data_IF_866663114343
#
_entry.id   IF_866663114343
#
_cell.length_a   1.000
_cell.length_b   1.000
_cell.length_c   1.000
_cell.angle_alpha   90.00
_cell.angle_beta   90.00
_cell.angle_gamma   90.00
#
_symmetry.space_group_name_H-M   'P 1'
#
loop_
_entity.id
_entity.type
_entity.pdbx_description
1 polymer ?
#
# COMPACT_ATOMS: atom_id res chain seq x y z
N UNK A 1 7.67 -12.32 28.53
CA UNK A 1 6.63 -12.65 28.15
C UNK A 1 6.75 -11.07 26.83
N UNK A 2 7.33 -10.97 26.07
CA UNK A 2 7.93 -10.01 25.62
C UNK A 2 7.41 -9.17 24.31
N UNK A 3 6.18 -10.22 23.99
CA UNK A 3 5.43 -9.16 23.06
C UNK A 3 4.18 -9.60 23.45
N UNK A 4 2.88 -8.67 23.43
CA UNK A 4 1.48 -9.29 23.81
C UNK A 4 1.00 -7.77 22.80
N UNK A 5 -0.12 -8.37 22.54
CA UNK A 5 -0.95 -7.93 21.65
C UNK A 5 -2.36 -7.99 22.09
N UNK A 6 -3.36 -7.19 22.46
CA UNK A 6 -4.69 -6.74 22.58
C UNK A 6 -5.72 -6.45 21.84
N UNK A 7 -7.07 -6.82 21.56
CA UNK A 7 -7.87 -6.02 20.30
C UNK A 7 -9.21 -6.81 21.14
N UNK A 8 -9.70 -5.36 21.39
CA UNK A 8 -11.56 -5.83 21.88
C UNK A 8 -11.97 -4.74 20.73
N UNK A 9 -12.85 -5.10 20.06
CA UNK A 9 -14.02 -4.41 19.18
C UNK A 9 -15.50 -4.86 19.96
N UNK A 10 -16.25 -3.89 19.60
CA UNK A 10 -18.36 -3.72 20.02
C UNK A 10 -18.18 -2.83 18.65
N UNK A 11 -19.20 -3.87 18.04
CA UNK A 11 -19.94 -3.32 16.76
C UNK A 11 -21.35 -3.47 17.27
N UNK A 12 -22.31 -2.24 17.06
CA UNK A 12 -23.37 -2.15 17.36
C UNK A 12 -24.34 -1.59 16.00
N UNK A 13 -25.09 -2.68 15.13
CA UNK A 13 -25.71 -2.88 14.12
C UNK A 13 -27.15 -2.78 14.15
N UNK A 14 -27.84 -2.32 15.49
CA UNK A 14 -29.35 -2.58 15.63
C UNK A 14 -30.09 -1.58 14.93
N UNK A 15 -29.18 -0.09 14.47
CA UNK A 15 -29.83 0.99 13.77
C UNK A 15 -29.30 1.23 12.06
N UNK A 16 -29.76 2.22 11.55
CA UNK A 16 -29.30 2.89 10.34
C UNK A 16 -27.68 2.77 10.52
N UNK A 17 -27.46 3.43 11.52
CA UNK A 17 -26.14 4.07 11.50
C UNK A 17 -25.62 2.63 12.22
N UNK A 18 -24.59 1.79 11.62
CA UNK A 18 -24.16 0.87 12.26
C UNK A 18 -22.36 1.70 13.15
N UNK A 19 -22.10 1.50 14.40
CA UNK A 19 -21.62 2.08 15.61
C UNK A 19 -20.15 0.88 15.64
N UNK A 20 -18.94 1.20 15.69
CA UNK A 20 -18.22 0.45 15.94
C UNK A 20 -17.17 1.27 16.97
N UNK A 21 -16.55 0.48 18.04
CA UNK A 21 -15.74 1.54 18.80
C UNK A 21 -14.25 -0.23 19.00
N UNK A 22 -13.01 0.08 19.00
CA UNK A 22 -11.85 -0.89 18.93
C UNK A 22 -10.92 -0.05 19.96
N UNK A 23 -10.17 -1.16 20.48
CA UNK A 23 -9.19 -0.89 21.42
C UNK A 23 -8.41 -1.77 21.07
N UNK A 24 -7.22 -1.51 20.94
CA UNK A 24 -5.73 -2.04 19.99
C UNK A 24 -4.35 -1.80 21.50
N UNK A 25 -4.00 -2.72 22.04
CA UNK A 25 -2.85 -2.48 23.18
C UNK A 25 -2.01 -3.67 22.13
N UNK A 26 -0.52 -2.81 21.70
CA UNK A 26 0.57 -3.77 21.47
C UNK A 26 1.86 -3.72 22.54
N UNK A 27 2.46 -4.41 22.76
CA UNK A 27 3.58 -4.21 23.19
C UNK A 27 4.67 -4.58 22.18
N UNK A 28 5.91 -4.15 21.79
CA UNK A 28 7.19 -4.53 21.12
C UNK A 28 8.44 -3.87 21.61
N UNK A 29 9.04 -5.13 21.74
CA UNK A 29 10.92 -4.27 22.07
C UNK A 29 11.28 -4.34 20.50
N UNK A 30 12.14 -3.41 20.27
CA UNK A 30 12.85 -2.95 19.14
C UNK A 30 14.79 -2.80 19.72
N UNK A 31 15.38 -3.20 18.78
CA UNK A 31 16.97 -2.72 18.83
C UNK A 31 17.03 -1.87 18.42
N UNK A 32 17.90 -0.61 19.00
CA UNK A 32 17.81 0.83 18.27
C UNK A 32 19.65 0.71 18.96
N UNK A 33 20.46 0.54 17.88
CA UNK A 33 22.29 0.51 17.74
C UNK A 33 22.49 -0.32 19.15
N UNK A 34 22.47 -0.20 20.53
CA UNK A 34 23.17 -0.87 21.39
C UNK A 34 21.98 -0.76 22.83
N UNK A 35 21.09 -0.28 22.43
CA UNK A 35 20.05 0.11 23.26
C UNK A 35 18.49 -0.61 22.86
N UNK A 36 18.34 -1.51 24.04
CA UNK A 36 16.88 -1.61 23.69
C UNK A 36 15.83 -0.89 24.08
N UNK A 37 14.85 -0.67 23.20
CA UNK A 37 13.37 -0.13 23.44
C UNK A 37 12.40 -0.89 23.22
N UNK A 38 11.60 -0.70 24.31
CA UNK A 38 9.68 -1.22 24.60
C UNK A 38 9.14 -0.08 24.12
N UNK A 39 8.47 -0.29 23.08
CA UNK A 39 7.82 0.31 22.83
C UNK A 39 5.93 -0.16 23.45
N UNK A 40 4.98 0.93 24.03
CA UNK A 40 3.67 0.44 24.54
C UNK A 40 2.58 1.19 23.91
N UNK A 41 2.03 0.40 22.51
CA UNK A 41 1.23 1.18 21.82
C UNK A 41 0.10 1.32 22.76
N UNK A 42 -1.13 2.32 22.67
CA UNK A 42 -2.17 2.21 22.79
C UNK A 42 -3.29 3.07 21.89
N UNK A 43 -4.02 2.24 21.04
CA UNK A 43 -4.96 3.22 20.30
C UNK A 43 -6.89 2.72 20.02
N UNK A 44 -7.49 3.84 20.63
CA UNK A 44 -8.57 3.45 20.53
C UNK A 44 -9.39 4.45 19.34
N UNK A 45 -10.08 3.69 18.73
CA UNK A 45 -11.07 4.27 17.39
C UNK A 45 -12.34 3.92 17.31
N UNK A 46 -13.33 5.08 17.09
CA UNK A 46 -14.76 4.90 16.87
C UNK A 46 -14.94 5.08 15.74
N UNK A 47 -15.64 4.47 15.06
CA UNK A 47 -16.31 4.26 13.43
C UNK A 47 -17.82 4.25 13.24
N UNK A 48 -18.40 5.13 12.77
CA UNK A 48 -19.48 5.34 12.15
C UNK A 48 -20.06 5.45 10.53
N UNK A 49 -21.11 4.30 10.62
CA UNK A 49 -21.18 3.84 8.91
C UNK A 49 -22.35 4.17 8.96
N UNK A 50 -22.61 5.01 7.87
CA UNK A 50 -24.00 5.15 7.47
C UNK A 50 -24.29 4.78 5.93
N UNK A 51 -24.86 3.56 5.84
CA UNK A 51 -25.44 3.27 4.43
C UNK A 51 -26.64 4.20 3.83
N UNK A 52 -26.44 4.59 2.87
CA UNK A 52 -27.55 5.32 1.42
C UNK A 52 -28.24 4.15 1.05
N UNK A 53 -27.65 2.95 0.29
CA UNK A 53 -28.35 2.08 0.52
C UNK A 53 -27.31 0.47 0.16
N UNK A 54 -27.88 -0.45 -0.37
CA UNK A 54 -27.46 -1.67 -0.11
C UNK A 54 -25.58 -1.40 -0.73
N UNK A 55 -25.06 -1.04 -2.10
CA UNK A 55 -24.61 -0.44 -2.70
C UNK A 55 -23.49 0.18 -1.84
N UNK A 56 -23.65 1.20 -1.62
CA UNK A 56 -23.20 2.97 -1.29
C UNK A 56 -23.36 2.76 0.48
N UNK A 57 -22.40 3.46 0.62
CA UNK A 57 -21.86 4.14 2.42
C UNK A 57 -20.99 5.19 2.77
N UNK A 58 -21.42 5.95 3.42
CA UNK A 58 -20.10 7.20 3.75
C UNK A 58 -20.23 6.33 5.46
N UNK A 59 -18.51 6.73 5.46
CA UNK A 59 -17.82 5.66 6.82
C UNK A 59 -17.17 6.93 7.17
N UNK A 60 -16.96 7.37 8.91
CA UNK A 60 -16.30 8.37 9.14
C UNK A 60 -15.73 7.69 10.89
N UNK A 61 -14.24 7.83 10.76
CA UNK A 61 -13.78 7.39 11.99
C UNK A 61 -12.44 7.88 12.37
N UNK A 62 -12.38 8.25 13.94
CA UNK A 62 -11.76 8.73 14.84
C UNK A 62 -10.88 7.69 15.58
N UNK A 63 -9.49 8.16 15.49
CA UNK A 63 -8.54 7.29 16.15
C UNK A 63 -7.82 8.18 17.23
N UNK A 64 -7.46 7.71 17.98
CA UNK A 64 -6.47 8.20 19.33
C UNK A 64 -5.21 7.44 19.47
N UNK A 65 -4.17 7.30 19.19
CA UNK A 65 -2.93 6.50 19.86
C UNK A 65 -2.28 7.21 20.64
N UNK A 66 -1.48 6.61 21.76
CA UNK A 66 -0.53 6.41 22.54
C UNK A 66 0.50 5.77 22.32
N UNK A 67 1.60 6.54 21.98
CA UNK A 67 3.06 5.76 22.39
C UNK A 67 3.88 6.02 22.84
N UNK A 68 4.13 5.05 23.95
CA UNK A 68 5.21 4.94 25.65
C UNK A 68 6.36 4.44 25.08
N UNK A 69 7.12 5.19 24.39
CA UNK A 69 8.57 4.10 23.82
C UNK A 69 9.44 4.66 25.46
N UNK A 70 10.01 3.38 26.13
CA UNK A 70 10.66 3.31 27.48
C UNK A 70 12.10 2.33 26.91
N UNK A 71 13.29 3.57 27.48
CA UNK A 71 14.71 3.13 26.86
C UNK A 71 15.11 1.62 28.24
N UNK A 72 14.43 0.33 27.64
CA UNK A 72 15.12 -0.56 28.97
C UNK A 72 16.67 -0.66 29.31
N UNK A 73 16.78 -0.36 30.63
CA UNK A 73 18.35 -0.13 31.13
C UNK A 73 18.80 -1.67 31.27
N UNK A 74 19.81 -1.14 30.26
CA UNK A 74 21.04 -2.25 29.99
C UNK A 74 22.43 -1.90 30.94
N UNK A 75 22.33 -0.62 30.89
CA UNK A 75 23.65 0.11 31.42
C UNK A 75 22.95 1.31 31.82
N UNK A 76 24.03 2.23 32.45
CA UNK A 76 24.08 3.35 33.25
C UNK A 76 23.36 4.64 32.31
N UNK A 77 23.82 4.44 30.95
CA UNK A 77 23.23 5.51 30.29
C UNK A 77 21.95 5.53 29.66
N UNK A 78 21.78 4.25 29.43
CA UNK A 78 19.63 3.76 29.39
C UNK A 78 19.19 4.29 30.35
N UNK A 79 19.61 3.13 31.50
CA UNK A 79 18.82 4.18 32.80
C UNK A 79 18.25 5.39 32.61
N UNK A 80 19.42 6.25 32.47
CA UNK A 80 19.08 8.04 32.47
C UNK A 80 18.47 8.16 31.48
N UNK A 81 17.71 7.86 30.46
CA UNK A 81 16.93 8.11 29.21
C UNK A 81 15.71 8.01 29.61
N UNK A 82 14.94 9.40 29.34
CA UNK A 82 13.23 9.55 29.84
C UNK A 82 12.83 8.76 29.04
N UNK A 83 11.54 8.11 29.72
CA UNK A 83 10.34 7.55 28.36
C UNK A 83 9.72 8.99 27.68
N UNK A 84 9.55 8.74 26.68
CA UNK A 84 8.79 9.82 25.74
C UNK A 84 7.30 8.82 25.25
N UNK A 85 6.69 9.92 25.28
CA UNK A 85 5.71 9.82 25.07
C UNK A 85 4.97 10.73 23.72
N UNK A 86 4.47 9.75 22.60
CA UNK A 86 3.90 10.65 21.43
C UNK A 86 2.06 10.45 21.68
N UNK A 87 1.66 11.17 21.19
CA UNK A 87 -0.43 11.80 21.26
C UNK A 87 -0.14 11.79 19.34
N UNK A 88 -0.81 10.76 19.05
CA UNK A 88 -1.10 10.90 17.93
C UNK A 88 -3.30 11.11 17.74
N UNK A 89 -3.51 11.80 16.84
CA UNK A 89 -4.82 11.88 16.49
C UNK A 89 -5.10 11.64 15.21
N UNK A 90 -6.10 10.82 14.88
CA UNK A 90 -6.37 10.85 13.13
C UNK A 90 -8.07 10.75 13.14
N UNK A 91 -7.95 11.42 11.87
CA UNK A 91 -9.70 11.28 11.46
C UNK A 91 -9.90 11.03 9.83
N UNK A 92 -11.40 10.06 9.31
CA UNK A 92 -10.80 9.70 8.32
C UNK A 92 -12.11 9.48 7.83
N UNK A 93 -13.01 10.23 6.77
CA UNK A 93 -13.72 10.28 5.69
C UNK A 93 -13.52 9.37 4.72
N UNK A 94 -14.62 7.77 4.28
CA UNK A 94 -14.54 7.28 3.00
C UNK A 94 -15.83 7.25 2.56
N UNK A 95 -16.30 7.35 1.04
CA UNK A 95 -17.32 7.06 0.40
C UNK A 95 -16.69 5.81 0.12
N UNK A 96 -17.62 4.46 0.07
CA UNK A 96 -17.72 3.28 -0.54
C UNK A 96 -19.01 2.73 -1.43
N UNK A 97 -18.42 2.56 -2.67
CA UNK A 97 -19.16 1.96 -3.42
C UNK A 97 -18.83 0.64 -3.85
N UNK A 98 -19.77 -0.48 -4.09
CA UNK A 98 -19.52 -1.95 -4.29
C UNK A 98 -20.85 -2.78 -4.85
N UNK A 99 -20.67 -2.88 -6.25
CA UNK A 99 -21.59 -3.98 -6.86
C UNK A 99 -20.77 -4.96 -7.40
N UNK A 100 -19.98 -5.50 -6.87
CA UNK A 100 -19.07 -6.45 -7.43
C UNK A 100 -19.83 -7.77 -6.68
N UNK A 101 -20.23 -8.66 -8.19
CA UNK A 101 -20.12 -9.89 -7.92
C UNK A 101 -19.39 -11.40 -7.66
N UNK A 102 -19.18 -11.75 -6.69
CA UNK A 102 -18.36 -12.91 -6.61
C UNK A 102 -18.36 -13.91 -7.47
N UNK A 103 -17.64 -14.52 -8.41
CA UNK A 103 -17.82 -15.28 -9.49
C UNK A 103 -17.22 -16.86 -8.79
N UNK A 104 -16.16 -16.36 -8.44
CA UNK A 104 -14.93 -17.42 -7.96
C UNK A 104 -13.62 -16.53 -7.26
N UNK A 105 -12.81 -17.65 -6.58
CA UNK A 105 -11.41 -17.33 -6.02
C UNK A 105 -11.02 -15.78 -6.94
N UNK A 106 -11.01 -15.18 -6.21
CA UNK A 106 -10.40 -13.69 -7.09
C UNK A 106 -10.58 -13.81 -8.42
N UNK A 107 -12.03 -14.05 -8.70
CA UNK A 107 -12.69 -13.25 -9.80
C UNK A 107 -14.21 -12.81 -9.61
N UNK A 108 -14.31 -11.54 -9.75
CA UNK A 108 -15.36 -10.72 -9.13
C UNK A 108 -15.97 -9.95 -11.12
N UNK A 109 -17.05 -9.60 -10.78
CA UNK A 109 -17.85 -9.41 -11.78
C UNK A 109 -18.50 -7.44 -11.12
N UNK A 110 -17.71 -6.62 -11.80
CA UNK A 110 -18.78 -4.87 -11.35
C UNK A 110 -17.94 -3.61 -11.29
N UNK A 111 -18.48 -2.99 -10.11
CA UNK A 111 -17.44 -2.01 -10.22
C UNK A 111 -17.59 -1.56 -8.32
N UNK A 112 -16.21 -1.55 -8.48
CA UNK A 112 -16.02 -0.51 -6.38
C UNK A 112 -15.03 -0.19 -6.80
N UNK A 113 -15.21 1.33 -5.86
CA UNK A 113 -14.49 2.77 -5.84
C UNK A 113 -14.76 2.57 -4.03
N UNK A 114 -13.84 3.38 -3.95
CA UNK A 114 -13.46 3.95 -2.28
C UNK A 114 -12.97 5.74 -2.88
N UNK A 115 -13.58 6.31 -2.21
CA UNK A 115 -12.94 7.60 -2.06
C UNK A 115 -12.73 8.02 -0.45
N UNK A 116 -11.34 8.56 0.08
CA UNK A 116 -11.00 8.80 0.98
C UNK A 116 -10.36 10.14 1.40
N UNK A 117 -10.71 10.17 2.24
CA UNK A 117 -9.80 11.85 2.66
C UNK A 117 -9.31 11.26 4.79
N UNK A 118 -8.41 11.37 4.99
CA UNK A 118 -7.41 10.99 6.48
C UNK A 118 -6.46 11.99 6.61
N UNK A 119 -6.64 12.43 8.26
CA UNK A 119 -5.78 13.20 8.43
C UNK A 119 -5.01 12.82 9.94
N UNK A 120 -3.89 13.17 9.86
CA UNK A 120 -2.76 12.78 10.95
C UNK A 120 -2.38 14.15 12.23
N UNK A 121 -2.28 13.77 13.01
CA UNK A 121 -1.58 15.14 13.58
C UNK A 121 -0.94 14.27 15.07
N UNK A 122 0.09 14.31 15.54
CA UNK A 122 0.76 14.62 16.77
C UNK A 122 0.36 15.71 17.71
N UNK A 123 -0.66 15.40 18.34
CA UNK A 123 -0.89 16.89 19.26
C UNK A 123 0.01 16.97 20.16
N UNK A 124 0.81 16.58 20.88
CA UNK A 124 1.89 16.98 21.19
C UNK A 124 3.15 18.19 20.79
N UNK A 125 3.12 18.44 19.42
CA UNK A 125 3.90 18.35 18.36
C UNK A 125 3.56 19.76 17.82
N UNK A 126 4.08 20.57 17.70
CA UNK A 126 3.92 21.74 16.36
C UNK A 126 4.05 21.51 15.16
N UNK A 127 3.95 21.85 13.87
CA UNK A 127 3.90 21.50 12.46
C UNK A 127 4.02 19.35 12.08
N UNK A 128 3.00 19.08 12.61
CA UNK A 128 2.90 17.59 12.47
C UNK A 128 1.68 17.32 11.97
N UNK A 129 1.27 18.46 11.37
CA UNK A 129 -0.37 18.03 10.86
C UNK A 129 0.36 17.16 9.60
N UNK A 130 -0.11 16.42 9.04
CA UNK A 130 -0.56 15.82 7.42
C UNK A 130 -2.19 15.09 7.39
N UNK A 131 -2.49 15.77 5.62
CA UNK A 131 -3.72 15.43 5.34
C UNK A 131 -3.16 14.90 3.70
N UNK A 132 -3.95 13.63 3.83
CA UNK A 132 -3.84 12.41 2.82
C UNK A 132 -5.69 12.43 1.78
N UNK A 133 -5.33 12.27 0.88
CA UNK A 133 -6.73 12.68 -0.33
C UNK A 133 -6.48 11.48 -1.27
N UNK A 134 -7.26 10.39 -1.15
CA UNK A 134 -7.26 9.30 -2.37
C UNK A 134 -8.55 9.16 -2.96
N UNK A 135 -8.20 8.14 -4.35
CA UNK A 135 -9.31 7.29 -4.44
C UNK A 135 -8.50 5.72 -4.87
N UNK A 136 -9.23 4.95 -4.84
CA UNK A 136 -9.16 3.74 -5.54
C UNK A 136 -10.66 3.03 -6.08
N UNK A 137 -10.05 2.33 -7.23
CA UNK A 137 -11.64 2.29 -8.33
C UNK A 137 -10.92 0.95 -9.04
N UNK A 138 -11.76 -0.13 -9.00
CA UNK A 138 -11.58 -1.34 -9.43
C UNK A 138 -12.55 -2.24 -10.57
N UNK A 139 -12.87 -2.30 -11.52
CA UNK A 139 -13.53 -2.45 -12.49
C UNK A 139 -12.91 -3.96 -13.13
N UNK A 140 -14.28 -4.80 -12.87
CA UNK A 140 -14.28 -6.14 -13.53
C UNK A 140 -15.21 -6.56 -14.13
N UNK A 141 -14.76 -6.55 -16.00
CA UNK A 141 -15.51 -6.76 -16.92
C UNK A 141 -15.50 -8.43 -16.85
N UNK A 142 -16.60 -9.27 -17.13
CA UNK A 142 -16.47 -10.55 -17.38
C UNK A 142 -16.71 -10.12 -19.39
N UNK A 143 -15.51 -10.75 -20.44
CA UNK A 143 -15.88 -11.17 -21.18
C UNK A 143 -16.35 -11.95 -22.02
N UNK A 144 -16.18 -12.93 -21.46
CA UNK A 144 -16.47 -14.51 -21.73
C UNK A 144 -16.36 -15.88 -20.78
N UNK A 145 -17.65 -16.39 -20.24
CA UNK A 145 -17.47 -17.53 -19.43
C UNK A 145 -16.76 -16.90 -17.95
N UNK A 146 -15.81 -17.82 -17.57
CA UNK A 146 -15.23 -17.11 -16.76
C UNK A 146 -13.56 -16.27 -16.98
N UNK A 147 -13.66 -15.56 -18.25
CA UNK A 147 -12.80 -14.56 -18.65
C UNK A 147 -12.66 -13.41 -17.78
N UNK A 148 -12.00 -13.11 -16.87
CA UNK A 148 -12.09 -11.39 -16.87
C UNK A 148 -10.75 -10.59 -17.35
N UNK A 149 -11.70 -9.17 -17.65
CA UNK A 149 -10.50 -8.41 -17.74
C UNK A 149 -10.73 -7.59 -16.35
N UNK A 150 -10.06 -7.45 -15.64
CA UNK A 150 -9.89 -6.67 -14.10
C UNK A 150 -8.85 -5.43 -14.30
N UNK A 151 -9.37 -4.50 -13.76
CA UNK A 151 -8.60 -2.96 -14.01
C UNK A 151 -8.94 -2.34 -12.77
N UNK A 152 -7.75 -1.71 -12.30
CA UNK A 152 -7.42 -0.89 -11.15
C UNK A 152 -7.14 0.51 -11.33
N UNK A 153 -7.74 1.71 -10.77
CA UNK A 153 -6.97 3.03 -10.60
C UNK A 153 -7.19 3.65 -9.24
N UNK A 154 -5.86 3.73 -9.20
CA UNK A 154 -4.98 3.98 -7.55
C UNK A 154 -4.75 5.51 -7.43
N UNK A 155 -4.93 6.51 -7.06
CA UNK A 155 -4.73 7.88 -7.25
C UNK A 155 -4.28 8.19 -5.54
N UNK A 156 -3.12 8.93 -5.32
CA UNK A 156 -3.26 9.64 -3.68
C UNK A 156 -2.56 10.54 -3.94
N UNK A 157 -3.05 11.84 -3.17
CA UNK A 157 -1.64 13.16 -2.20
C UNK A 157 -1.74 13.25 -1.03
N UNK A 158 -0.82 13.50 -0.27
CA UNK A 158 -0.46 14.30 0.72
C UNK A 158 -0.23 15.65 0.87
N UNK A 159 -0.18 16.46 1.80
CA UNK A 159 -0.28 17.89 2.29
C UNK A 159 -0.41 17.89 3.77
N UNK A 160 0.33 18.87 4.23
CA UNK A 160 0.33 19.88 5.01
C UNK A 160 1.55 19.78 5.58
N UNK A 161 1.77 20.11 6.73
CA UNK A 161 3.62 20.80 7.52
C UNK A 161 4.51 18.85 7.24
N UNK A 162 3.66 18.00 7.49
CA UNK A 162 4.45 16.61 7.50
C UNK A 162 3.47 15.91 6.02
N UNK A 163 4.21 15.58 5.23
CA UNK A 163 4.08 14.30 4.08
C UNK A 163 4.39 13.28 4.16
N UNK A 164 2.95 12.24 3.60
CA UNK A 164 3.50 10.68 3.46
C UNK A 164 4.28 10.65 1.88
N UNK A 165 5.12 10.18 2.23
CA UNK A 165 6.13 9.49 1.00
C UNK A 165 5.37 8.27 0.17
N UNK A 166 5.32 8.43 -0.96
CA UNK A 166 4.77 7.03 -1.74
C UNK A 166 6.19 6.92 -2.44
N UNK A 167 6.44 5.04 -2.53
CA UNK A 167 7.07 4.22 -3.30
C UNK A 167 6.33 3.49 -4.11
N UNK A 168 6.50 3.87 -5.46
CA UNK A 168 5.91 3.00 -6.79
C UNK A 168 7.04 1.99 -6.57
N UNK A 169 6.89 0.58 -7.04
CA UNK A 169 7.22 -0.48 -7.87
C UNK A 169 6.93 -1.64 -6.82
N UNK A 170 6.94 -2.44 -7.63
CA UNK A 170 6.95 -3.94 -7.08
C UNK A 170 5.53 -4.76 -6.93
N UNK A 171 5.33 -6.06 -6.31
CA UNK A 171 3.87 -6.08 -6.10
C UNK A 171 3.77 -6.63 -4.24
N UNK A 172 2.56 -6.29 -4.29
CA UNK A 172 1.79 -6.50 -3.00
C UNK A 172 2.14 -7.85 -2.07
N UNK A 173 2.42 -7.89 -0.81
CA UNK A 173 3.22 -8.88 -0.35
C UNK A 173 4.22 -10.24 -1.06
N UNK A 174 4.59 -9.42 -1.62
CA UNK A 174 5.78 -9.97 -2.51
C UNK A 174 6.61 -10.73 -1.57
N UNK A 175 7.22 -12.24 -1.95
CA UNK A 175 8.42 -12.58 -0.86
C UNK A 175 9.68 -12.60 -1.59
N UNK A 176 9.36 -12.98 -2.90
CA UNK A 176 10.59 -12.95 -3.93
C UNK A 176 10.32 -11.51 -5.07
N UNK A 177 11.80 -11.36 -5.16
CA UNK A 177 12.83 -10.59 -4.90
C UNK A 177 12.94 -10.97 -3.05
N UNK A 178 13.61 -11.03 -2.51
CA UNK A 178 14.34 -10.88 -1.18
C UNK A 178 14.33 -9.21 -1.12
N UNK A 179 15.69 -8.64 -1.60
CA UNK A 179 15.88 -7.22 -1.69
C UNK A 179 14.65 -6.96 -2.77
N UNK A 180 13.60 -5.96 -2.01
CA UNK A 180 12.69 -5.07 -3.31
C UNK A 180 12.98 -3.69 -3.00
N UNK A 181 13.89 -2.93 -2.39
CA UNK A 181 13.99 -1.74 -2.67
C UNK A 181 15.11 -0.87 -3.22
N UNK A 182 14.66 -0.28 -4.15
CA UNK A 182 16.02 0.73 -4.83
C UNK A 182 16.23 2.16 -4.33
N UNK A 183 17.45 2.19 -3.58
CA UNK A 183 18.28 2.94 -2.88
C UNK A 183 19.00 3.87 -3.43
N UNK A 184 19.10 3.47 -4.49
CA UNK A 184 19.72 4.34 -5.91
C UNK A 184 18.82 5.96 -6.17
N UNK A 185 17.66 5.70 -5.96
CA UNK A 185 16.41 6.95 -6.12
C UNK A 185 16.50 7.44 -5.15
N UNK A 186 16.93 9.12 -5.15
CA UNK A 186 16.90 9.84 -3.91
C UNK A 186 15.34 10.18 -3.31
N UNK A 187 15.10 10.62 -1.97
CA UNK A 187 14.11 11.12 -1.69
C UNK A 187 14.11 12.58 -1.19
N UNK A 188 13.16 13.38 -1.62
CA UNK A 188 13.09 14.66 -1.24
C UNK A 188 13.14 14.80 -0.04
N UNK A 189 14.11 15.10 0.75
CA UNK A 189 14.30 15.03 2.25
C UNK A 189 13.84 16.56 2.82
N UNK A 190 13.46 17.74 1.69
CA UNK A 190 12.68 18.95 2.24
C UNK A 190 11.45 18.93 2.29
N UNK A 191 10.55 18.00 1.60
CA UNK A 191 9.10 17.29 1.70
C UNK A 191 9.13 17.06 3.29
N UNK A 192 9.68 17.11 4.07
CA UNK A 192 9.17 16.47 5.65
C UNK A 192 8.67 15.12 5.94
N UNK A 193 8.71 14.40 5.47
CA UNK A 193 7.99 13.31 5.14
C UNK A 193 8.09 12.40 6.26
N UNK A 194 6.61 12.13 7.43
CA UNK A 194 6.21 11.69 8.51
C UNK A 194 6.12 10.09 8.80
N UNK A 195 5.46 9.91 7.52
CA UNK A 195 4.80 8.66 7.05
C UNK A 195 5.69 7.94 5.43
N UNK A 196 5.33 6.59 5.27
CA UNK A 196 5.65 6.28 3.92
C UNK A 196 4.40 4.68 3.85
N UNK A 197 4.60 5.22 2.76
CA UNK A 197 3.56 3.84 1.87
C UNK A 197 3.97 3.08 0.68
N UNK A 198 3.58 2.36 0.31
CA UNK A 198 4.14 1.88 -0.92
C UNK A 198 2.82 2.03 -1.66
N UNK A 199 2.88 1.81 -3.02
CA UNK A 199 2.23 2.46 -4.13
C UNK A 199 2.61 1.05 -4.75
N UNK A 200 1.43 0.23 -4.88
CA UNK A 200 1.69 -1.23 -5.46
C UNK A 200 0.14 -1.62 -6.47
N UNK A 201 -0.09 -2.17 -7.18
CA UNK A 201 1.13 -2.99 -8.03
C UNK A 201 2.06 -2.27 -9.36
N UNK A 202 3.47 -2.49 -9.32
CA UNK A 202 4.42 -2.08 -10.22
C UNK A 202 5.39 -2.61 -10.86
N UNK A 203 4.66 -3.71 -11.65
CA UNK A 203 5.28 -5.33 -11.60
C UNK A 203 6.78 -5.27 -12.69
N UNK A 204 7.89 -5.90 -12.56
CA UNK A 204 8.58 -4.89 -13.76
C UNK A 204 9.77 -4.07 -12.91
N UNK A 205 9.16 -3.97 -12.04
CA UNK A 205 10.35 -2.83 -11.20
C UNK A 205 10.37 -3.18 -9.13
N UNK A 206 11.85 -3.09 -9.01
CA UNK A 206 11.86 -3.18 -6.95
C UNK A 206 10.77 -1.71 -6.88
N UNK A 207 10.71 -1.88 -5.90
CA UNK A 207 10.00 -0.73 -4.89
C UNK A 207 11.03 0.83 -4.89
N UNK A 208 10.30 2.07 -5.17
CA UNK A 208 11.11 2.65 -5.04
C UNK A 208 11.48 3.75 -6.52
N UNK A 209 11.20 2.76 -7.64
CA UNK A 209 11.08 3.06 -8.83
C UNK A 209 11.16 4.65 -9.00
N UNK A 210 10.03 4.99 -8.69
CA UNK A 210 9.75 6.59 -8.62
C UNK A 210 9.09 6.79 -7.06
N UNK A 211 9.35 8.08 -6.36
CA UNK A 211 8.82 8.41 -5.56
C UNK A 211 8.40 9.83 -4.98
N UNK A 212 7.53 10.27 -4.12
CA UNK A 212 6.94 11.50 -4.02
C UNK A 212 5.16 11.26 -2.98
N UNK A 213 5.26 12.93 -3.03
CA UNK A 213 3.97 12.96 -2.10
C UNK A 213 2.65 12.62 -2.89
N UNK A 214 2.72 12.12 -3.97
CA UNK A 214 1.95 11.86 -5.10
C UNK A 214 2.06 10.66 -5.56
N UNK A 215 0.75 9.83 -6.01
CA UNK A 215 0.82 8.51 -7.15
C UNK A 215 -0.45 8.75 -7.69
N UNK A 216 0.18 8.12 -8.74
CA UNK A 216 -1.36 7.76 -9.74
C UNK A 216 -0.86 6.31 -10.17
N UNK A 217 -1.80 4.98 -10.45
CA UNK A 217 -1.76 4.27 -10.66
C UNK A 217 -2.82 3.46 -11.49
N UNK A 218 -2.27 2.79 -12.80
CA UNK A 218 -3.48 1.80 -13.25
C UNK A 218 -2.88 0.50 -13.35
N UNK A 219 -3.93 -0.46 -13.06
CA UNK A 219 -3.27 -1.77 -13.63
C UNK A 219 -4.58 -2.28 -14.34
N UNK A 220 -4.17 -3.06 -15.24
CA UNK A 220 -5.11 -3.85 -16.22
C UNK A 220 -4.59 -5.17 -16.01
N UNK A 221 -5.28 -6.31 -15.46
CA UNK A 221 -5.55 -7.97 -15.53
C UNK A 221 -6.08 -8.58 -16.41
N UNK A 222 -5.57 -9.38 -17.34
CA UNK A 222 -6.67 -10.77 -17.90
C UNK A 222 -6.34 -11.80 -17.56
N UNK A 223 -7.49 -12.17 -16.86
CA UNK A 223 -7.93 -13.45 -15.58
C UNK A 223 -8.02 -14.68 -16.72
N UNK A 224 -7.43 -15.40 -16.76
CA UNK A 224 -7.97 -16.54 -17.14
C UNK A 224 -8.25 -17.89 -16.33
N UNK A 225 -8.91 -18.55 -15.45
CA UNK A 225 -9.18 -19.15 -15.30
C UNK A 225 -9.75 -20.90 -15.96
N UNK A 226 -8.01 -21.59 -16.04
CA UNK A 226 -8.21 -22.53 -17.48
C UNK A 226 -9.07 -23.51 -17.21
N UNK A 227 -9.38 -23.87 -16.10
CA UNK A 227 -10.01 -25.68 -15.79
C UNK A 227 -11.08 -25.10 -15.70
N UNK A 228 -11.56 -23.74 -14.70
CA UNK A 228 -12.95 -23.13 -15.14
C UNK A 228 -13.62 -23.01 -16.45
N UNK A 229 -12.70 -21.94 -17.27
CA UNK A 229 -12.97 -22.15 -18.51
C UNK A 229 -13.87 -22.98 -19.23
N UNK A 230 -12.30 -24.07 -19.41
CA UNK A 230 -12.96 -25.53 -20.06
C UNK A 230 -13.45 -26.36 -20.11
N UNK A 231 -13.99 -27.24 -18.29
CA UNK A 231 -14.59 -28.15 -17.93
C UNK A 231 -16.28 -27.26 -17.64
N UNK A 232 -16.62 -27.86 -17.92
CA UNK A 232 -18.36 -27.88 -17.40
C UNK A 232 -18.35 -28.81 -16.25
N UNK A 233 -17.84 -29.37 -15.57
CA UNK A 233 -18.03 -30.15 -14.46
C UNK A 233 -17.46 -29.89 -13.12
N UNK A 234 -18.29 -30.17 -11.92
CA UNK A 234 -17.72 -29.60 -10.81
C UNK A 234 -16.21 -30.44 -10.36
N UNK A 235 -15.11 -29.54 -10.01
CA UNK A 235 -13.55 -29.73 -10.09
C UNK A 235 -13.20 -29.50 -8.17
N UNK A 236 -12.65 -31.02 -8.11
CA UNK A 236 -13.02 -31.21 -5.99
C UNK A 236 -11.22 -31.06 -6.14
N UNK A 237 -10.46 -30.57 -6.95
CA UNK A 237 -8.99 -30.34 -6.79
C UNK A 237 -9.50 -28.91 -6.71
N UNK A 238 -8.43 -28.38 -5.33
CA UNK A 238 -8.50 -26.70 -4.82
C UNK A 238 -7.87 -26.18 -6.33
N UNK A 239 -6.36 -26.51 -6.16
CA UNK A 239 -5.35 -26.42 -7.07
C UNK A 239 -5.80 -25.91 -8.63
N UNK A 240 -6.71 -26.88 -8.85
CA UNK A 240 -6.66 -27.71 -10.02
C UNK A 240 -8.11 -26.02 -10.73
N UNK A 241 -8.73 -26.23 -9.82
CA UNK A 241 -10.40 -25.29 -9.80
C UNK A 241 -9.61 -23.62 -9.65
N UNK A 242 -8.40 -23.41 -8.91
CA UNK A 242 -8.03 -21.90 -9.08
C UNK A 242 -7.28 -21.22 -9.21
N UNK A 243 -6.74 -22.12 -10.32
CA UNK A 243 -5.47 -22.47 -11.33
C UNK A 243 -5.85 -21.18 -12.26
N UNK A 244 -5.23 -20.12 -12.52
CA UNK A 244 -5.48 -18.89 -13.85
C UNK A 244 -4.05 -18.77 -14.20
N UNK A 245 -3.89 -18.52 -15.31
CA UNK A 245 -3.13 -17.74 -16.24
C UNK A 245 -3.29 -16.20 -16.16
N UNK A 246 -2.97 -15.35 -16.03
CA UNK A 246 -3.00 -13.87 -16.14
C UNK A 246 -2.07 -13.56 -17.09
N UNK A 247 -2.72 -12.19 -18.13
CA UNK A 247 -1.62 -11.41 -18.53
C UNK A 247 -1.79 -10.40 -17.76
N UNK A 248 -0.76 -9.15 -17.81
CA UNK A 248 -0.94 -7.82 -17.54
C UNK A 248 -0.58 -6.58 -17.80
N UNK A 249 -0.77 -5.42 -17.62
CA UNK A 249 -0.38 -4.26 -18.07
C UNK A 249 -0.44 -3.19 -16.99
N UNK A 250 0.42 -2.64 -15.93
CA UNK A 250 0.69 -1.80 -14.92
C UNK A 250 1.37 -0.76 -15.43
N UNK A 251 0.62 0.58 -15.66
CA UNK A 251 1.10 2.14 -15.76
C UNK A 251 0.97 3.15 -14.60
N UNK A 252 2.47 3.49 -13.90
CA UNK A 252 1.96 4.20 -12.82
C UNK A 252 3.37 5.30 -12.98
N UNK A 253 2.74 6.32 -12.03
CA UNK A 253 3.91 7.66 -11.74
C UNK A 253 3.84 7.75 -10.23
N UNK A 254 5.18 8.26 -9.68
CA UNK A 254 4.94 9.27 -7.97
C UNK A 254 5.80 10.66 -8.38
N UNK A 255 5.44 11.31 -7.87
CA UNK A 255 6.02 12.88 -8.00
C UNK A 255 5.75 13.58 -7.36
N UNK A 256 6.40 14.40 -6.91
CA UNK A 256 6.57 15.59 -5.69
C UNK A 256 5.98 16.91 -6.29
N UNK A 257 4.97 17.24 -5.44
CA UNK A 257 5.02 18.90 -6.29
C UNK A 257 3.24 18.62 -6.67
N UNK A 258 3.11 19.70 -7.98
CA UNK A 258 2.08 19.78 -8.46
C UNK A 258 1.88 19.33 -9.37
N UNK A 259 2.58 18.62 -10.46
CA UNK A 259 2.69 17.87 -11.51
C UNK A 259 3.60 16.53 -11.26
N UNK A 260 3.38 15.15 -12.25
CA UNK A 260 4.54 14.66 -12.63
C UNK A 260 5.63 14.85 -12.97
N UNK A 261 5.40 16.06 -14.47
CA UNK A 261 6.64 16.80 -15.05
C UNK A 261 6.97 17.98 -14.72
N UNK A 262 6.83 18.25 -12.94
CA UNK A 262 7.25 19.39 -13.08
C UNK A 262 9.00 19.39 -11.96
N UNK A 263 9.82 20.41 -12.55
CA UNK A 263 11.00 20.38 -12.25
C UNK A 263 11.50 19.91 -10.82
N UNK A 264 11.17 19.85 -9.58
CA UNK A 264 10.61 19.80 -8.19
C UNK A 264 10.96 17.61 -7.91
N UNK A 265 11.22 17.78 -8.84
CA UNK A 265 10.95 16.08 -8.78
C UNK A 265 12.33 15.48 -8.53
N UNK A 266 12.81 15.07 -7.34
CA UNK A 266 13.97 14.19 -7.23
C UNK A 266 14.78 13.65 -7.90
N UNK A 267 13.74 12.38 -8.45
CA UNK A 267 14.19 11.70 -9.41
C UNK A 267 14.74 11.74 -10.41
N UNK A 268 14.51 13.45 -10.45
CA UNK A 268 15.24 14.25 -11.81
C UNK A 268 17.45 14.25 -11.30
N UNK A 269 17.73 14.11 -10.33
CA UNK A 269 18.78 14.31 -9.85
C UNK A 269 19.43 13.02 -9.55
N UNK A 270 20.38 12.91 -9.65
CA UNK A 270 21.82 12.03 -10.10
C UNK A 270 22.74 12.72 -9.24
N UNK A 271 23.23 12.46 -7.69
CA UNK A 271 24.39 13.13 -7.07
C UNK A 271 25.66 11.96 -6.82
N UNK A 272 26.50 12.39 -8.08
CA UNK A 272 27.61 11.53 -7.97
C UNK A 272 28.70 12.16 -7.05
N UNK A 273 28.73 11.39 -5.99
CA UNK A 273 29.74 11.53 -4.99
C UNK A 273 31.44 11.75 -5.45
N UNK A 274 31.63 12.23 -6.22
CA UNK A 274 33.32 12.55 -6.20
C UNK A 274 34.06 12.87 -5.12
N UNK A 275 35.45 12.40 -4.83
CA UNK A 275 35.86 13.63 -3.39
C UNK A 275 37.11 13.85 -4.35
N UNK A 276 37.41 15.63 -4.74
CA UNK A 276 36.28 16.39 -3.88
C UNK A 276 35.25 17.09 -4.52
N UNK A 277 34.77 16.85 -5.44
CA UNK A 277 33.47 17.11 -5.95
C UNK A 277 32.18 16.40 -6.30
N UNK A 278 31.47 16.86 -5.30
CA UNK A 278 30.22 16.37 -5.88
C UNK A 278 29.22 17.03 -7.06
N UNK A 279 29.00 16.01 -8.45
CA UNK A 279 28.49 16.33 -9.19
C UNK A 279 26.66 15.96 -9.40
N UNK A 280 25.90 16.81 -8.89
CA UNK A 280 24.39 16.57 -9.44
C UNK A 280 24.24 16.88 -10.69
N UNK A 281 23.59 15.73 -11.42
CA UNK A 281 23.21 15.88 -12.86
C UNK A 281 22.11 15.71 -12.33
N UNK A 282 21.26 16.63 -13.55
CA UNK A 282 20.36 16.74 -13.82
C UNK A 282 19.81 15.94 -15.10
N UNK A 283 19.25 14.72 -14.38
CA UNK A 283 18.59 13.39 -15.60
C UNK A 283 16.92 14.27 -16.03
N UNK A 284 16.61 14.44 -17.33
CA UNK A 284 15.24 14.58 -17.86
C UNK A 284 14.64 12.96 -17.71
N UNK A 285 14.10 12.57 -16.90
CA UNK A 285 13.24 11.24 -17.05
C UNK A 285 12.30 11.38 -16.79
N UNK A 286 11.89 10.24 -17.58
CA UNK A 286 9.97 10.16 -18.09
C UNK A 286 9.20 10.10 -16.59
N UNK A 287 8.81 10.58 -16.10
CA UNK A 287 8.29 10.03 -14.81
C UNK A 287 7.33 9.14 -14.66
N UNK A 288 6.91 8.77 -16.05
CA UNK A 288 5.38 7.19 -16.47
C UNK A 288 6.60 6.26 -16.66
N UNK A 289 6.20 4.84 -15.46
CA UNK A 289 7.28 3.96 -16.12
C UNK A 289 5.71 3.00 -16.30
N UNK A 290 5.74 1.96 -17.12
CA UNK A 290 4.95 0.86 -17.31
C UNK A 290 5.73 -0.49 -17.16
N UNK A 291 4.83 -1.44 -16.78
CA UNK A 291 5.58 -2.98 -16.44
C UNK A 291 4.29 -3.90 -17.08
N UNK A 292 4.68 -4.86 -17.57
CA UNK A 292 3.63 -5.55 -18.23
C UNK A 292 4.58 -7.29 -18.48
N UNK A 293 3.60 -8.15 -18.35
CA UNK A 293 4.17 -9.41 -18.24
C UNK A 293 2.73 -10.45 -18.11
N UNK A 294 3.37 -11.70 -17.63
CA UNK A 294 2.11 -12.44 -17.56
C UNK A 294 2.78 -13.98 -16.05
N UNK A 295 1.87 -14.12 -15.75
CA UNK A 295 1.80 -14.82 -14.55
C UNK A 295 0.97 -15.99 -13.90
N UNK A 296 1.01 -17.09 -13.49
CA UNK A 296 0.19 -18.35 -13.10
C UNK A 296 -0.40 -18.13 -11.37
N UNK A 297 -1.48 -18.18 -11.36
CA UNK A 297 -1.79 -18.24 -10.17
C UNK A 297 -2.80 -19.31 -9.50
N UNK A 298 -2.84 -19.32 -8.32
CA UNK A 298 -3.55 -20.93 -7.87
C UNK A 298 -3.53 -20.83 -6.32
N UNK A 299 -4.56 -21.30 -5.59
CA UNK A 299 -4.66 -22.08 -3.64
C UNK A 299 -3.99 -23.07 -4.00
N UNK A 300 -2.91 -22.87 -2.85
CA UNK A 300 -2.20 -23.91 -2.45
C UNK A 300 -2.18 -23.74 -0.78
N UNK A 301 -1.98 -25.18 -0.02
CA UNK A 301 -2.32 -24.87 1.40
C UNK A 301 -3.03 -23.81 2.10
N UNK A 302 -3.85 -23.59 1.16
CA UNK A 302 -5.05 -22.48 1.98
C UNK A 302 -4.66 -21.20 1.49
N UNK A 303 -3.42 -20.74 0.94
CA UNK A 303 -2.86 -19.28 0.70
C UNK A 303 -2.84 -19.57 -1.00
N UNK A 304 -3.46 -18.16 -1.54
CA UNK A 304 -3.49 -17.86 -2.88
C UNK A 304 -2.06 -17.52 -3.15
N UNK A 305 -1.07 -18.02 -3.88
CA UNK A 305 -0.16 -17.18 -4.69
C UNK A 305 -0.18 -17.61 -5.48
N UNK A 306 0.63 -16.20 -6.39
CA UNK A 306 0.86 -15.84 -7.43
C UNK A 306 2.25 -15.61 -7.76
N UNK A 307 2.74 -16.13 -9.00
CA UNK A 307 3.97 -16.43 -9.79
C UNK A 307 4.06 -15.50 -10.62
N UNK A 308 4.22 -14.59 -11.09
CA UNK A 308 4.42 -13.08 -11.99
C UNK A 308 5.75 -12.74 -12.32
N UNK A 309 6.00 -12.65 -13.60
CA UNK A 309 6.88 -12.28 -14.31
C UNK A 309 6.48 -10.91 -15.30
N UNK A 310 7.65 -10.33 -14.30
CA UNK A 310 7.04 -8.84 -15.02
C UNK A 310 8.93 -8.32 -15.85
N UNK A 311 8.10 -7.18 -17.36
CA UNK A 311 9.29 -6.66 -17.88
C UNK A 311 8.84 -5.09 -17.57
N UNK A 312 9.74 -4.40 -17.41
CA UNK A 312 9.91 -2.72 -16.65
C UNK A 312 10.30 -2.10 -17.91
N UNK A 313 9.46 -1.22 -18.49
CA UNK A 313 9.71 0.28 -19.16
C UNK A 313 9.51 1.34 -18.85
N UNK A 314 10.69 1.80 -18.64
CA UNK A 314 10.91 3.09 -18.82
C UNK A 314 12.01 3.90 -19.62
N UNK A 315 11.76 5.23 -19.78
CA UNK A 315 12.62 5.75 -20.73
C UNK A 315 13.30 5.55 -21.98
N UNK A 316 11.75 4.57 -22.86
CA UNK A 316 11.88 4.38 -23.93
C UNK A 316 12.94 2.79 -23.43
N UNK A 317 13.08 2.18 -22.50
CA UNK A 317 14.05 0.88 -22.86
C UNK A 317 13.01 0.29 -21.66
N UNK A 318 13.24 -1.22 -22.49
CA UNK A 318 13.17 -2.58 -21.57
C UNK A 318 13.97 -3.39 -21.02
N UNK A 319 13.44 -3.45 -19.14
CA UNK A 319 14.25 -3.70 -19.10
C UNK A 319 14.51 -5.36 -18.47
N UNK A 320 15.10 -6.19 -17.83
CA UNK A 320 15.02 -7.40 -18.04
C UNK A 320 13.91 -7.64 -16.55
N UNK A 321 13.31 -9.12 -16.83
CA UNK A 321 12.37 -9.58 -16.27
C UNK A 321 12.61 -9.50 -14.67
N UNK A 322 11.45 -9.15 -13.91
CA UNK A 322 12.13 -9.50 -12.32
C UNK A 322 10.92 -10.76 -12.33
N UNK A 323 10.97 -11.58 -11.44
CA UNK A 323 10.28 -12.80 -10.91
C UNK A 323 9.60 -12.21 -9.37
N UNK A 324 8.31 -12.42 -9.28
CA UNK A 324 7.68 -12.25 -8.39
C UNK A 324 6.97 -13.30 -7.80
N UNK A 325 7.33 -13.73 -6.59
CA UNK A 325 6.37 -15.02 -5.71
C UNK A 325 5.79 -13.99 -4.75
N UNK A 326 4.50 -13.82 -4.62
CA UNK A 326 3.65 -13.06 -3.63
C UNK A 326 2.29 -14.17 -3.11
N UNK A 327 1.79 -13.40 -1.92
CA UNK A 327 0.63 -14.26 -1.24
C UNK A 327 -0.70 -13.00 -1.30
N UNK A 328 -1.27 -13.27 -2.16
CA UNK A 328 -2.21 -12.51 -1.86
C UNK A 328 -3.84 -12.18 -3.16
N UNK A 329 -5.14 -12.26 -2.50
CA UNK A 329 -6.05 -11.90 -3.69
C UNK A 329 -5.93 -10.20 -4.29
N UNK A 330 -6.33 -10.25 -5.51
CA UNK A 330 -6.65 -8.86 -5.93
C UNK A 330 -5.08 -8.56 -6.83
N UNK A 331 -5.01 -7.19 -6.82
CA UNK A 331 -3.44 -6.69 -6.75
C UNK A 331 -3.07 -6.09 -5.65
#
# INVERSE_FOLDING_TARGET
MNSNEYFVSYDNLKKRVDKSISFYRQAREYISGFSYLKVHTHEGKGQLRFPFNDLASLRGSLSFRTDRITTLSTDIATLSEPTVNNYWGSAKVEYVYDNTLNKGLNLWNGLRYKLFAETFRQIDKEKTWLGVVGVDARYYLKLHRQLILASRFAASTSFGDQKLVYYLGSQDNAIIPTDIFDYSIPIDQTQNYGFQAIATNMRGFIQNIRNGNSFALINNELRFPVFQYLLNKPIRSDFIRNFQIVGFLDVGTAWTGKSPYANDNSFNTEVLNGNPVTVILDRQVDPIVAGFGGGIRSRLFGYFIRSDWGWGYEDGVVREPIFYLSLGLDF
#
